data_IF_104963879549
#
_entry.id   IF_104963879549
#
_cell.length_a   1.000
_cell.length_b   1.000
_cell.length_c   1.000
_cell.angle_alpha   90.00
_cell.angle_beta   90.00
_cell.angle_gamma   90.00
#
_symmetry.space_group_name_H-M   'P 1'
#
loop_
_entity.id
_entity.type
_entity.pdbx_description
1 polymer ?
#
# COMPACT_ATOMS: atom_id res chain seq x y z
N UNK A 1 22.65 5.20 -17.35
CA UNK A 1 22.17 4.43 -15.48
C UNK A 1 21.59 5.79 -14.89
N UNK A 2 22.38 7.02 -14.68
CA UNK A 2 21.69 8.17 -13.84
C UNK A 2 20.08 8.28 -13.93
N UNK A 3 19.66 8.27 -15.45
CA UNK A 3 18.14 7.80 -15.50
C UNK A 3 17.34 7.18 -14.57
N UNK A 4 17.71 6.28 -14.59
CA UNK A 4 17.18 5.34 -13.24
C UNK A 4 17.15 5.38 -12.50
N UNK A 5 18.26 6.05 -11.59
CA UNK A 5 17.91 6.17 -10.10
C UNK A 5 17.25 7.20 -9.80
N UNK A 6 17.36 8.27 -10.70
CA UNK A 6 16.48 9.42 -10.99
C UNK A 6 14.69 9.20 -10.67
N UNK A 7 14.35 8.23 -11.79
CA UNK A 7 13.23 7.42 -11.22
C UNK A 7 12.81 6.56 -10.54
N UNK A 8 13.94 6.28 -9.49
CA UNK A 8 13.38 5.27 -8.21
C UNK A 8 13.37 6.50 -7.02
N UNK A 9 14.09 7.70 -7.30
CA UNK A 9 13.86 8.38 -6.34
C UNK A 9 12.32 9.27 -6.51
N UNK A 10 12.63 9.56 -8.08
CA UNK A 10 10.50 10.21 -8.12
C UNK A 10 9.49 9.45 -7.74
N UNK A 11 9.49 7.94 -7.67
CA UNK A 11 9.43 7.24 -7.87
C UNK A 11 8.88 6.65 -5.97
N UNK A 12 9.76 6.90 -5.10
CA UNK A 12 10.01 7.10 -3.52
C UNK A 12 9.12 8.33 -2.99
N UNK A 13 9.90 9.38 -3.41
CA UNK A 13 8.60 10.65 -2.84
C UNK A 13 7.47 10.48 -3.10
N UNK A 14 7.25 10.12 -4.02
CA UNK A 14 5.96 10.02 -5.04
C UNK A 14 5.17 8.94 -3.96
N UNK A 15 5.50 7.45 -4.04
CA UNK A 15 4.82 6.72 -2.95
C UNK A 15 4.85 7.30 -1.89
N UNK A 16 5.66 7.96 -0.92
CA UNK A 16 5.84 8.53 0.53
C UNK A 16 4.71 9.88 0.61
N UNK A 17 4.29 10.33 -0.40
CA UNK A 17 3.19 11.41 -0.45
C UNK A 17 1.88 10.66 -0.16
N UNK A 18 1.84 9.78 -1.30
CA UNK A 18 0.79 9.21 -1.69
C UNK A 18 -0.02 7.76 -0.29
N UNK A 19 1.06 7.29 0.10
CA UNK A 19 0.93 5.98 0.87
C UNK A 19 -0.35 5.55 1.88
N UNK A 20 -0.66 6.85 2.68
CA UNK A 20 -1.26 7.21 3.36
C UNK A 20 -2.93 7.11 2.75
N UNK A 21 -2.93 7.54 1.41
CA UNK A 21 -4.12 7.70 0.91
C UNK A 21 -4.18 6.33 0.16
N UNK A 22 -3.01 5.23 -0.64
CA UNK A 22 -3.23 4.16 -0.69
C UNK A 22 -3.72 3.41 -0.26
N UNK A 23 -3.20 3.65 1.35
CA UNK A 23 -3.96 2.39 2.58
C UNK A 23 -4.97 2.58 2.81
N UNK A 24 -5.59 3.73 3.01
CA UNK A 24 -6.86 4.48 3.37
C UNK A 24 -7.83 3.14 2.11
N UNK A 25 -7.13 3.64 1.05
CA UNK A 25 -7.66 2.95 -0.20
C UNK A 25 -7.91 1.60 -0.52
N UNK A 26 -6.98 1.09 -0.04
CA UNK A 26 -7.21 -0.67 0.29
C UNK A 26 -7.83 -1.11 1.74
N UNK A 27 -8.11 -0.32 2.70
CA UNK A 27 -9.32 -0.52 3.79
C UNK A 27 -10.51 -0.15 3.16
N UNK A 28 -10.76 0.49 2.91
CA UNK A 28 -11.73 0.92 2.11
C UNK A 28 -12.59 0.08 0.64
N UNK A 29 -11.64 -0.16 0.57
CA UNK A 29 -11.96 -1.54 -1.21
C UNK A 29 -12.11 -2.74 -0.58
N UNK A 30 -11.27 -3.14 0.52
CA UNK A 30 -11.65 -4.22 1.17
C UNK A 30 -13.26 -4.26 2.05
N UNK A 31 -13.48 -3.44 2.76
CA UNK A 31 -14.94 -3.56 3.54
C UNK A 31 -15.71 -3.34 2.79
N UNK A 32 -15.66 -2.56 1.27
CA UNK A 32 -16.86 -2.49 0.47
C UNK A 32 -17.02 -4.13 -0.57
N UNK A 33 -16.11 -4.24 -1.00
CA UNK A 33 -15.93 -5.68 -1.46
C UNK A 33 -16.59 -6.79 -0.65
N UNK A 34 -16.79 -6.80 1.00
CA UNK A 34 -17.39 -7.93 1.79
C UNK A 34 -18.79 -6.97 1.99
N UNK A 35 -19.42 -5.69 2.24
CA UNK A 35 -20.14 -4.82 2.65
C UNK A 35 -21.93 -5.07 1.42
N UNK A 36 -21.22 -4.79 0.16
CA UNK A 36 -22.01 -4.80 -1.07
C UNK A 36 -22.75 -6.45 -1.10
N UNK A 37 -21.88 -7.71 -0.89
CA UNK A 37 -22.29 -8.82 -1.20
C UNK A 37 -23.31 -9.18 -0.19
N UNK A 38 -22.80 -8.54 0.93
CA UNK A 38 -23.95 -8.99 2.35
C UNK A 38 -25.06 -8.21 2.02
N UNK A 39 -25.17 -7.14 1.82
CA UNK A 39 -26.14 -6.15 1.39
C UNK A 39 -26.97 -6.48 0.50
N UNK A 40 -26.60 -7.28 -0.48
CA UNK A 40 -27.33 -7.77 -1.59
C UNK A 40 -28.07 -8.98 -1.19
N UNK A 41 -28.00 -10.06 -0.44
CA UNK A 41 -27.86 -10.82 0.46
C UNK A 41 -29.47 -10.59 1.14
N UNK A 42 -29.10 -9.25 2.44
CA UNK A 42 -30.72 -8.65 3.14
C UNK A 42 -31.02 -8.10 2.22
N UNK A 43 -31.19 -7.36 0.81
CA UNK A 43 -32.14 -6.96 0.39
C UNK A 43 -32.97 -7.73 -0.88
N UNK A 44 -32.53 -8.97 -0.92
CA UNK A 44 -33.29 -10.04 -1.97
C UNK A 44 -32.80 -11.59 -1.60
N UNK A 45 -33.63 -12.42 -0.91
CA UNK A 45 -33.60 -13.67 -0.71
C UNK A 45 -33.62 -14.77 -2.01
N UNK A 46 -32.98 -13.77 -3.00
CA UNK A 46 -33.17 -15.09 -4.24
C UNK A 46 -31.80 -14.73 -4.84
N UNK A 47 -30.90 -13.48 -4.43
CA UNK A 47 -29.61 -13.73 -4.27
C UNK A 47 -28.87 -14.34 -3.34
N UNK A 48 -28.40 -15.73 -4.15
CA UNK A 48 -27.10 -16.44 -3.40
C UNK A 48 -25.96 -16.65 -4.24
N UNK A 49 -24.70 -16.58 -3.79
CA UNK A 49 -23.59 -16.31 -4.85
C UNK A 49 -23.07 -17.94 -4.65
N UNK A 50 -22.03 -17.87 -5.96
CA UNK A 50 -22.10 -19.03 -5.49
C UNK A 50 -20.79 -19.76 -4.91
N UNK A 51 -20.33 -20.55 -4.65
CA UNK A 51 -18.74 -21.31 -3.90
C UNK A 51 -17.74 -19.69 -4.47
N UNK A 52 -17.51 -19.94 -5.37
CA UNK A 52 -16.66 -19.50 -6.22
C UNK A 52 -16.69 -17.90 -5.86
N UNK A 53 -17.58 -17.17 -6.75
CA UNK A 53 -17.71 -15.98 -6.09
C UNK A 53 -17.45 -15.71 -4.36
N UNK A 54 -17.88 -16.18 -3.47
CA UNK A 54 -17.60 -16.48 -2.38
C UNK A 54 -16.17 -16.17 -1.91
N UNK A 55 -15.19 -16.86 -2.54
CA UNK A 55 -14.07 -17.35 -2.27
C UNK A 55 -12.84 -15.97 -3.28
N UNK A 56 -13.38 -15.45 -3.95
CA UNK A 56 -12.81 -14.35 -4.87
C UNK A 56 -13.42 -13.26 -3.90
N UNK A 57 -14.72 -12.60 -3.47
CA UNK A 57 -14.56 -11.97 -2.51
C UNK A 57 -13.45 -12.06 -1.23
N UNK A 58 -13.42 -13.44 -0.69
CA UNK A 58 -12.90 -13.72 0.36
C UNK A 58 -11.49 -13.41 0.08
N UNK A 59 -10.82 -14.11 -0.92
CA UNK A 59 -9.41 -13.70 -1.71
C UNK A 59 -8.76 -12.42 -1.41
N UNK A 60 -9.82 -11.57 -2.47
CA UNK A 60 -9.72 -10.09 -2.67
C UNK A 60 -9.55 -9.50 -1.18
N UNK A 61 -10.51 -9.43 -0.79
CA UNK A 61 -10.88 -8.65 0.62
C UNK A 61 -9.91 -8.41 1.73
N UNK A 62 -9.36 -10.10 1.42
CA UNK A 62 -8.01 -10.50 2.94
C UNK A 62 -6.71 -9.91 2.02
N UNK A 63 -6.40 -9.94 1.19
CA UNK A 63 -5.31 -9.51 0.24
C UNK A 63 -5.51 -7.90 0.55
N UNK A 64 -6.14 -7.16 -0.03
CA UNK A 64 -6.32 -6.07 0.24
C UNK A 64 -6.17 -5.45 1.70
N UNK A 65 -6.13 -6.23 3.09
CA UNK A 65 -6.08 -5.80 4.46
C UNK A 65 -5.27 -6.26 4.70
N UNK A 66 -4.52 -7.64 4.11
CA UNK A 66 -2.80 -8.00 3.75
C UNK A 66 -1.85 -7.05 4.05
N UNK A 67 -2.33 -6.23 2.64
CA UNK A 67 -1.65 -5.17 1.85
C UNK A 67 -1.77 -3.68 2.81
N UNK A 68 -2.45 -3.80 2.80
CA UNK A 68 -3.18 -2.34 4.02
C UNK A 68 -1.85 -2.57 5.39
N UNK A 69 -2.18 -3.81 6.25
CA UNK A 69 -1.05 -4.35 6.99
C UNK A 69 0.34 -4.33 6.38
N UNK A 70 0.94 -4.29 5.40
CA UNK A 70 2.12 -4.49 5.23
C UNK A 70 2.60 -3.11 5.05
N UNK A 71 1.56 -1.77 4.33
CA UNK A 71 1.97 -0.76 4.28
C UNK A 71 2.25 -0.01 5.86
N UNK A 72 1.31 -0.43 6.43
CA UNK A 72 1.11 0.10 8.06
C UNK A 72 2.74 -0.61 8.77
N UNK A 73 2.96 -1.91 8.46
CA UNK A 73 4.18 -2.31 9.21
C UNK A 73 5.78 -1.73 8.44
N UNK A 74 5.55 -1.50 7.45
CA UNK A 74 6.69 -0.59 6.50
C UNK A 74 6.63 0.99 7.22
N UNK A 75 5.84 1.37 7.17
CA UNK A 75 5.55 3.15 7.95
C UNK A 75 6.38 2.80 9.53
N UNK A 76 5.45 1.55 10.22
CA UNK A 76 6.95 1.48 11.53
C UNK A 76 7.52 1.15 11.57
N UNK A 77 8.09 0.54 10.76
CA UNK A 77 9.60 0.15 10.82
C UNK A 77 10.53 1.28 9.72
N UNK A 78 9.62 2.26 9.18
CA UNK A 78 10.36 3.55 9.10
C UNK A 78 10.68 4.84 9.76
N UNK A 79 9.39 4.71 10.57
CA UNK A 79 9.31 5.37 11.86
C UNK A 79 10.66 5.21 13.11
N UNK A 80 10.56 3.61 12.92
CA UNK A 80 11.24 3.45 14.13
C UNK A 80 12.85 3.48 14.02
N UNK A 81 12.88 3.37 12.56
CA UNK A 81 15.01 3.92 11.66
C UNK A 81 14.82 5.33 12.51
N UNK A 82 16.07 5.06 13.72
CA UNK A 82 16.63 6.30 14.48
C UNK A 82 17.06 7.66 12.87
N UNK A 83 16.93 8.64 13.49
CA UNK A 83 17.24 10.05 13.05
C UNK A 83 18.45 10.21 11.94
N UNK A 84 19.39 9.01 12.44
CA UNK A 84 20.65 8.75 11.88
C UNK A 84 20.48 8.46 10.41
N UNK A 85 20.05 7.46 10.64
CA UNK A 85 19.24 6.54 9.43
C UNK A 85 18.84 7.36 8.09
N UNK A 86 18.29 8.20 8.30
CA UNK A 86 17.36 9.03 7.69
C UNK A 86 18.51 9.96 6.94
N UNK A 87 19.25 10.65 8.21
CA UNK A 87 20.45 11.16 8.04
C UNK A 87 21.73 10.91 6.85
N UNK A 88 21.98 9.79 7.70
CA UNK A 88 22.97 9.00 6.72
C UNK A 88 22.38 8.69 5.06
N UNK A 89 20.90 8.57 5.01
CA UNK A 89 20.91 7.88 3.85
C UNK A 89 20.95 9.62 2.99
N UNK A 90 20.28 10.70 3.27
CA UNK A 90 19.96 11.82 2.50
C UNK A 90 21.49 12.45 2.01
N UNK A 91 22.59 12.40 3.75
CA UNK A 91 23.95 12.55 3.11
C UNK A 91 24.40 11.43 2.39
N UNK A 92 24.75 10.23 2.06
CA UNK A 92 25.04 9.40 1.72
C UNK A 92 24.63 9.36 -0.31
N UNK A 93 23.29 9.93 -0.07
CA UNK A 93 22.56 10.29 -1.30
C UNK A 93 23.18 11.72 -1.76
N UNK A 94 23.41 12.37 -1.10
CA UNK A 94 23.98 13.70 -1.69
C UNK A 94 25.83 13.66 -2.11
N UNK A 95 26.30 12.83 -1.39
CA UNK A 95 27.55 12.51 -1.40
C UNK A 95 27.89 11.86 -2.76
N UNK A 96 26.81 10.90 -3.05
CA UNK A 96 27.00 10.19 -4.73
C UNK A 96 26.49 10.68 -5.51
N UNK A 97 25.80 11.97 -5.51
CA UNK A 97 25.70 12.83 -6.46
C UNK A 97 26.68 13.27 -6.81
N UNK A 98 27.34 14.18 -5.67
CA UNK A 98 28.78 15.02 -5.76
C UNK A 98 29.56 14.95 -6.56
N UNK A 99 29.72 13.45 -5.80
CA UNK A 99 31.12 12.44 -6.89
C UNK A 99 30.70 12.18 -8.49
N UNK A 100 29.51 12.17 -8.72
CA UNK A 100 29.54 11.85 -10.09
C UNK A 100 29.30 12.85 -11.04
N UNK A 101 29.62 14.63 -10.20
CA UNK A 101 29.53 15.69 -10.81
C UNK A 101 31.11 16.29 -11.46
#
# INVERSE_FOLDING_TARGET
MKKLTLDRLKLYIWFHAQYKKVRSLLYVMAVITIAIPVFMILIDEGVTFSPLMGNIIINVSSGCFILGKLITLYDKWYEEQPVSFHVAFILGTLLVVLKRG
#
